data_IF_682328832385
#
_entry.id   IF_682328832385
#
_cell.length_a   1.000
_cell.length_b   1.000
_cell.length_c   1.000
_cell.angle_alpha   90.00
_cell.angle_beta   90.00
_cell.angle_gamma   90.00
#
_symmetry.space_group_name_H-M   'P 1'
#
loop_
_entity.id
_entity.type
_entity.pdbx_description
1 polymer ?
#
# COMPACT_ATOMS: atom_id res chain seq x y z
N UNK A 1 36.81 -33.41 17.92
CA UNK A 1 36.44 -33.70 16.95
C UNK A 1 35.10 -32.48 16.49
N UNK A 2 35.87 -31.47 15.53
CA UNK A 2 34.53 -30.42 15.27
C UNK A 2 34.38 -30.65 13.61
N UNK A 3 33.56 -31.06 13.19
CA UNK A 3 32.70 -30.99 11.94
C UNK A 3 32.24 -29.92 11.19
N UNK A 4 33.21 -29.80 10.72
CA UNK A 4 32.80 -28.38 9.69
C UNK A 4 31.87 -28.71 8.66
N UNK A 5 30.85 -28.31 8.76
CA UNK A 5 29.68 -28.11 7.86
C UNK A 5 29.89 -27.27 6.74
N UNK A 6 31.06 -27.53 5.78
CA UNK A 6 31.10 -26.22 4.77
C UNK A 6 30.06 -26.87 3.77
N UNK A 7 28.55 -26.56 4.10
CA UNK A 7 27.48 -25.91 3.14
C UNK A 7 28.37 -25.44 1.62
N UNK A 8 28.48 -25.85 0.69
CA UNK A 8 28.65 -25.28 -0.55
C UNK A 8 27.34 -24.49 -0.72
N UNK A 9 27.51 -23.45 -1.11
CA UNK A 9 26.15 -22.41 -1.41
C UNK A 9 26.00 -22.57 -2.62
N UNK A 10 25.51 -23.05 -3.66
CA UNK A 10 25.58 -22.88 -4.95
C UNK A 10 25.17 -21.68 -5.36
N UNK A 11 26.20 -21.32 -6.52
CA UNK A 11 26.17 -19.82 -7.07
C UNK A 11 24.50 -19.36 -7.30
N UNK A 12 23.71 -20.53 -7.43
CA UNK A 12 22.32 -20.50 -7.89
C UNK A 12 21.75 -19.90 -6.92
N UNK A 13 22.01 -19.89 -5.37
CA UNK A 13 21.41 -19.43 -4.72
C UNK A 13 21.58 -17.36 -4.17
N UNK A 14 23.32 -17.30 -4.23
CA UNK A 14 22.96 -15.98 -3.87
C UNK A 14 22.78 -15.57 -5.15
N UNK A 15 22.34 -15.90 -6.55
CA UNK A 15 21.65 -15.23 -7.72
C UNK A 15 19.71 -15.06 -6.95
N UNK A 16 19.25 -15.87 -6.31
CA UNK A 16 17.95 -15.93 -6.23
C UNK A 16 17.55 -15.10 -4.85
N UNK A 17 18.92 -15.03 -4.09
CA UNK A 17 18.34 -14.13 -2.99
C UNK A 17 18.55 -12.22 -3.25
N UNK A 18 19.80 -12.62 -4.64
CA UNK A 18 19.78 -11.09 -4.83
C UNK A 18 18.63 -10.59 -5.75
N UNK A 19 18.25 -11.55 -6.26
CA UNK A 19 16.87 -10.92 -7.09
C UNK A 19 15.87 -10.79 -6.41
N UNK A 20 15.50 -11.52 -5.36
CA UNK A 20 14.50 -11.00 -4.22
C UNK A 20 14.67 -9.94 -3.81
N UNK A 21 15.89 -10.04 -3.40
CA UNK A 21 16.13 -7.63 -2.76
C UNK A 21 15.70 -7.05 -3.69
N UNK A 22 16.39 -6.96 -5.17
CA UNK A 22 15.75 -6.09 -5.83
C UNK A 22 14.36 -6.10 -6.26
N UNK A 23 13.13 -6.82 -6.38
CA UNK A 23 12.21 -6.93 -6.13
C UNK A 23 11.71 -6.08 -5.05
N UNK A 24 12.00 -6.79 -3.71
CA UNK A 24 11.42 -6.42 -2.40
C UNK A 24 11.99 -4.78 -2.54
N UNK A 25 12.90 -4.28 -2.63
CA UNK A 25 13.42 -2.92 -2.75
C UNK A 25 12.10 -2.15 -3.74
N UNK A 26 12.48 -2.36 -4.72
CA UNK A 26 11.16 -2.05 -6.14
C UNK A 26 9.71 -2.00 -5.37
N UNK A 27 9.18 -3.06 -4.87
CA UNK A 27 8.35 -2.97 -4.09
C UNK A 27 8.10 -2.20 -3.11
N UNK A 28 8.99 -1.46 -2.36
CA UNK A 28 9.08 -0.65 -1.04
C UNK A 28 9.38 0.33 -1.36
N UNK A 29 9.80 1.43 -2.68
CA UNK A 29 10.06 2.26 -3.55
C UNK A 29 8.37 3.01 -4.46
N UNK A 30 7.80 1.61 -4.58
CA UNK A 30 6.64 1.71 -5.13
C UNK A 30 5.51 1.99 -4.27
N UNK A 31 5.45 1.57 -3.05
CA UNK A 31 4.92 1.62 -1.85
C UNK A 31 5.05 3.23 -1.22
N UNK A 32 5.96 3.60 -1.39
CA UNK A 32 6.66 4.79 -0.30
C UNK A 32 6.11 5.98 -1.77
N UNK A 33 6.25 5.83 -3.00
CA UNK A 33 5.95 6.73 -4.14
C UNK A 33 4.62 7.17 -3.47
N UNK A 34 3.25 5.85 -3.49
CA UNK A 34 2.04 6.04 -3.31
C UNK A 34 1.57 6.81 -1.84
N UNK A 35 2.36 6.61 -0.69
CA UNK A 35 2.01 7.53 0.66
C UNK A 35 2.57 8.83 0.15
N UNK A 36 3.85 9.19 -0.34
CA UNK A 36 4.31 10.25 -0.60
C UNK A 36 3.11 11.12 -1.11
N UNK A 37 2.32 10.48 -2.24
CA UNK A 37 1.89 11.80 -3.61
C UNK A 37 0.00 11.39 -2.78
N UNK A 38 -0.05 10.41 -1.80
CA UNK A 38 -1.39 11.21 -0.70
C UNK A 38 -1.10 12.00 0.11
N UNK A 39 0.35 12.17 0.59
CA UNK A 39 0.97 13.42 1.66
C UNK A 39 0.63 14.41 0.66
N UNK A 40 1.31 14.62 -0.43
CA UNK A 40 1.07 15.91 -1.12
C UNK A 40 -0.28 16.60 -1.45
N UNK A 41 -1.12 15.53 -1.52
CA UNK A 41 -2.68 16.28 -1.89
C UNK A 41 -2.92 17.00 -0.06
N UNK A 42 -2.61 16.38 0.94
CA UNK A 42 -2.64 17.75 1.86
C UNK A 42 -2.09 18.68 1.88
N UNK A 43 -0.75 18.98 1.40
CA UNK A 43 -0.42 20.74 0.76
C UNK A 43 -0.87 21.14 -0.13
N UNK A 44 -1.37 20.23 -0.82
CA UNK A 44 -2.35 20.79 -1.93
C UNK A 44 -3.41 21.06 -2.34
N UNK A 45 -4.33 20.52 -1.07
CA UNK A 45 -5.57 20.86 -1.02
C UNK A 45 -5.46 22.27 0.50
N UNK A 46 -4.63 22.31 1.28
CA UNK A 46 -4.36 23.19 2.42
C UNK A 46 -3.91 24.73 1.50
N UNK A 47 -3.32 24.71 0.36
CA UNK A 47 -2.95 25.94 -0.27
C UNK A 47 -4.34 26.19 -1.62
N UNK A 48 -5.13 25.25 -1.86
CA UNK A 48 -6.52 25.75 -1.93
C UNK A 48 -7.81 26.05 -1.05
N UNK A 49 -7.20 26.16 0.25
CA UNK A 49 -8.03 26.89 1.18
C UNK A 49 -8.74 25.74 1.74
N UNK A 50 -8.29 24.19 1.04
CA UNK A 50 -9.38 22.86 1.64
C UNK A 50 -9.36 22.58 3.19
N UNK A 51 -10.54 22.32 3.68
CA UNK A 51 -10.64 21.37 5.14
C UNK A 51 -10.17 20.13 4.83
N UNK A 52 -10.03 19.57 4.10
CA UNK A 52 -9.78 18.33 3.87
C UNK A 52 -10.34 17.43 2.83
N UNK A 53 -9.63 16.23 2.15
CA UNK A 53 -10.11 15.33 1.00
C UNK A 53 -10.85 13.97 1.66
N UNK A 54 -11.37 13.37 0.12
CA UNK A 54 -11.72 11.91 1.07
C UNK A 54 -11.58 11.64 -0.58
N UNK A 55 -11.53 10.33 -0.41
CA UNK A 55 -11.29 9.10 -1.58
C UNK A 55 -11.79 7.97 -1.26
N UNK A 56 -12.18 6.93 -2.44
CA UNK A 56 -12.43 6.02 -2.11
C UNK A 56 -11.16 4.66 -2.28
N UNK A 57 -11.10 4.28 -1.90
CA UNK A 57 -10.25 3.09 -1.70
C UNK A 57 -10.95 1.66 -1.77
N UNK A 58 -10.66 1.52 -3.01
CA UNK A 58 -11.26 -0.21 -3.46
C UNK A 58 -10.17 -1.50 -3.44
N UNK A 59 -9.13 -1.11 -3.22
CA UNK A 59 -7.90 -1.85 -2.72
C UNK A 59 -7.56 -2.04 -1.54
N UNK A 60 -6.58 -3.26 -0.89
CA UNK A 60 -6.17 -3.08 0.65
C UNK A 60 -4.86 -3.00 0.60
N UNK A 61 -4.32 -2.91 -0.44
CA UNK A 61 -3.04 -2.22 -0.58
C UNK A 61 -2.94 -0.72 -0.94
N UNK A 62 -4.42 -0.16 -1.41
CA UNK A 62 -4.53 1.46 -1.29
C UNK A 62 -4.85 1.84 0.10
N UNK A 63 -5.83 1.05 0.68
CA UNK A 63 -6.29 1.83 1.69
C UNK A 63 -5.23 1.67 2.78
N UNK A 64 -4.04 0.52 3.09
CA UNK A 64 -3.05 0.67 3.89
C UNK A 64 -1.91 1.59 3.23
N UNK A 65 -1.81 1.91 2.31
CA UNK A 65 -1.21 3.71 1.75
C UNK A 65 -1.93 4.24 2.36
N UNK A 66 -2.86 4.28 2.53
CA UNK A 66 -3.83 5.77 2.62
C UNK A 66 -4.03 6.07 3.95
N UNK A 67 -3.97 5.32 4.80
CA UNK A 67 -3.46 4.51 6.51
C UNK A 67 -2.51 5.22 6.98
N UNK A 68 -1.20 4.95 6.12
CA UNK A 68 -0.37 5.15 6.72
C UNK A 68 0.09 7.04 6.12
N UNK A 69 -0.59 7.21 5.27
CA UNK A 69 -0.60 8.72 4.62
C UNK A 69 -1.20 9.70 5.73
N UNK A 70 -1.74 9.45 6.55
CA UNK A 70 -2.63 10.12 7.50
C UNK A 70 -4.32 9.95 7.56
N UNK A 71 -4.82 9.19 6.19
CA UNK A 71 -6.17 9.22 6.09
C UNK A 71 -6.46 8.28 6.86
N UNK A 72 -8.07 8.83 7.54
CA UNK A 72 -9.01 7.94 8.58
C UNK A 72 -10.24 7.13 7.87
N UNK A 73 -10.41 6.26 8.47
CA UNK A 73 -11.63 5.36 7.78
C UNK A 73 -13.07 6.40 8.20
N UNK A 74 -14.18 6.60 6.98
CA UNK A 74 -15.41 7.32 7.29
C UNK A 74 -16.67 6.23 7.36
N UNK A 75 -16.37 5.39 5.90
CA UNK A 75 -17.56 4.97 5.77
C UNK A 75 -16.88 3.33 5.08
N UNK A 76 -17.43 1.85 5.29
CA UNK A 76 -17.01 1.02 4.95
C UNK A 76 -18.36 0.26 3.79
N UNK A 77 -17.86 0.25 2.84
CA UNK A 77 -19.19 -0.80 2.15
C UNK A 77 -18.47 -2.20 1.56
N UNK A 78 -19.67 -3.37 1.34
CA UNK A 78 -19.08 -4.61 1.18
C UNK A 78 -19.92 -4.40 -0.36
N UNK A 79 -18.59 -5.34 -1.14
CA UNK A 79 -18.87 -5.01 -2.54
C UNK A 79 -19.71 -5.88 -3.04
N UNK A 80 -20.06 -6.75 -1.97
CA UNK A 80 -21.07 -7.84 -2.19
C UNK A 80 -22.77 -7.09 -2.21
N UNK A 81 -22.81 -5.80 -0.93
CA UNK A 81 -24.02 -5.53 -0.76
C UNK A 81 -24.40 -4.66 -2.29
N UNK A 82 -23.25 -4.28 -3.19
CA UNK A 82 -23.18 -2.64 -4.05
C UNK A 82 -23.58 -3.48 -5.50
N UNK A 83 -22.89 -4.71 -5.85
CA UNK A 83 -23.03 -5.33 -7.19
C UNK A 83 -24.05 -5.79 -7.11
N UNK A 84 -24.85 -5.35 -7.31
CA UNK A 84 -25.90 -5.97 -8.60
C UNK A 84 -25.35 -5.79 -9.78
N UNK A 85 -24.16 -5.29 -10.55
CA UNK A 85 -23.34 -6.17 -11.58
C UNK A 85 -22.12 -6.53 -11.13
N UNK A 86 -22.01 -8.02 -11.44
CA UNK A 86 -20.84 -8.66 -11.75
C UNK A 86 -19.71 -8.42 -11.67
N UNK A 87 -19.16 -7.82 -10.78
CA UNK A 87 -17.40 -7.62 -9.93
C UNK A 87 -17.34 -8.19 -8.91
N UNK A 88 -16.31 -8.90 -9.00
CA UNK A 88 -15.96 -9.95 -7.86
C UNK A 88 -14.67 -9.10 -7.44
N UNK A 89 -14.73 -8.55 -6.17
CA UNK A 89 -13.54 -8.19 -5.71
C UNK A 89 -13.49 -8.46 -4.20
N UNK A 90 -12.60 -9.38 -4.02
CA UNK A 90 -12.56 -9.83 -2.85
C UNK A 90 -12.26 -8.93 -1.65
N UNK A 91 -12.28 -7.55 -1.50
CA UNK A 91 -11.89 -6.47 -0.46
C UNK A 91 -12.90 -5.21 -0.23
N UNK A 92 -13.15 -5.00 0.89
CA UNK A 92 -14.15 -3.99 1.21
C UNK A 92 -13.65 -2.64 0.52
N UNK A 93 -14.87 -1.57 -0.16
CA UNK A 93 -14.67 -0.58 -0.08
C UNK A 93 -14.56 0.54 0.64
N UNK A 94 -13.61 1.17 1.09
CA UNK A 94 -13.47 2.08 1.55
C UNK A 94 -13.08 3.52 1.58
N UNK A 95 -14.61 4.61 2.26
CA UNK A 95 -13.94 6.05 1.85
C UNK A 95 -13.87 6.34 3.19
N UNK A 96 -12.14 6.94 2.79
CA UNK A 96 -11.18 6.84 3.42
C UNK A 96 -11.20 8.83 3.61
N UNK A 97 -11.03 9.94 4.96
CA UNK A 97 -10.76 11.68 4.67
C UNK A 97 -9.51 11.47 5.19
N UNK A 98 -8.97 12.41 5.08
CA UNK A 98 -7.87 13.56 5.88
C UNK A 98 -8.59 14.97 5.91
N UNK A 99 -8.40 15.40 7.42
CA UNK A 99 -8.81 16.72 7.78
C UNK A 99 -7.72 17.15 7.55
N UNK A 100 -7.78 18.54 7.23
CA UNK A 100 -6.69 19.27 7.19
C UNK A 100 -6.59 20.19 8.42
N UNK A 101 -5.98 20.22 9.52
CA UNK A 101 -5.84 21.49 10.81
C UNK A 101 -5.05 22.32 10.13
#
# INVERSE_FOLDING_TARGET
MMSLVTGSLGHSDVGRQHSALRHQSYCDRRRQRTITFYRAKEIMCRSLGLRGTATVFSTAAAQAAASRAGYSTMATRFIGEVAKHRFILDHDLKVMGLEIL
#
